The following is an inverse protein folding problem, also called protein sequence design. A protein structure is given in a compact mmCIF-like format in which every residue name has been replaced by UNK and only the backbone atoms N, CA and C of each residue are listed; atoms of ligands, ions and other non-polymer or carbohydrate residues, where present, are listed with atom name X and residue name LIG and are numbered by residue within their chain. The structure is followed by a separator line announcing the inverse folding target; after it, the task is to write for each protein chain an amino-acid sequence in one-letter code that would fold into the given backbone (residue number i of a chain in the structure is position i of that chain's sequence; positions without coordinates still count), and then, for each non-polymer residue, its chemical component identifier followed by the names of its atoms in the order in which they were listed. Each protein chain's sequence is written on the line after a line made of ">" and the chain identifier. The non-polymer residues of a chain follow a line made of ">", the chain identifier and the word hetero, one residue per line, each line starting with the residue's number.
data_IF_390568784783
#
_entry.id   IF_390568784783
#
_cell.length_a   1.000
_cell.length_b   1.000
_cell.length_c   1.000
_cell.angle_alpha   90.00
_cell.angle_beta   90.00
_cell.angle_gamma   90.00
#
_symmetry.space_group_name_H-M   'P 1'
#
loop_
_entity.id
_entity.type
_entity.pdbx_description
1 polymer ?
#
# COMPACT_ATOMS: atom_id res chain seq x y z
N UNK A 1 -6.44 11.85 -6.12
CA UNK A 1 -5.78 13.31 -5.91
C UNK A 1 -4.82 13.41 -4.60
N UNK A 2 -3.81 14.30 -4.27
CA UNK A 2 -3.26 15.09 -2.82
C UNK A 2 -3.95 14.67 -1.56
N UNK A 3 -5.06 15.22 -1.76
CA UNK A 3 -6.03 14.97 -0.74
C UNK A 3 -6.57 13.57 -0.05
N UNK A 4 -7.01 12.54 -1.19
CA UNK A 4 -7.07 11.50 -0.86
C UNK A 4 -5.92 10.52 -0.21
N UNK A 5 -4.74 10.93 -1.04
CA UNK A 5 -3.78 10.15 -0.67
C UNK A 5 -2.74 10.41 0.82
N UNK A 6 -3.42 12.16 1.18
CA UNK A 6 -2.79 12.11 2.60
C UNK A 6 -4.13 11.89 3.71
N UNK A 7 -5.22 10.94 3.19
CA UNK A 7 -6.02 10.64 3.69
C UNK A 7 -5.99 9.55 4.24
N UNK A 8 -5.70 8.32 3.13
CA UNK A 8 -4.79 7.11 3.28
C UNK A 8 -3.76 6.97 4.58
N UNK A 9 -3.01 8.08 4.10
CA UNK A 9 -1.63 8.18 5.37
C UNK A 9 -2.08 8.58 6.48
N UNK A 10 -2.83 9.29 6.91
CA UNK A 10 -3.43 9.67 8.16
C UNK A 10 -3.89 8.56 8.76
N UNK A 11 -4.61 7.70 7.93
CA UNK A 11 -5.26 6.58 8.82
C UNK A 11 -4.28 4.89 8.91
N UNK A 12 -3.00 5.30 8.15
CA UNK A 12 -1.97 4.68 8.09
C UNK A 12 -0.82 5.23 9.39
N UNK A 13 -1.60 6.13 10.49
CA UNK A 13 -0.45 6.85 11.11
C UNK A 13 0.97 7.41 10.52
N UNK A 14 1.12 7.83 8.94
CA UNK A 14 2.16 8.42 8.54
C UNK A 14 3.62 6.93 8.86
N UNK A 15 2.83 5.75 8.85
CA UNK A 15 3.50 4.78 8.77
C UNK A 15 3.31 3.45 7.70
N UNK A 16 4.15 2.62 7.34
CA UNK A 16 4.29 1.59 5.70
C UNK A 16 3.55 0.53 7.18
N UNK A 17 1.94 0.44 6.57
CA UNK A 17 1.67 -0.68 6.82
C UNK A 17 1.91 -2.25 7.10
N UNK A 18 2.74 -2.62 6.59
CA UNK A 18 3.45 -4.25 6.35
C UNK A 18 4.54 -3.84 7.10
N UNK A 19 5.56 -2.78 7.47
CA UNK A 19 6.82 -2.65 8.11
C UNK A 19 6.95 -2.10 9.18
N UNK A 20 6.14 -1.04 9.50
CA UNK A 20 5.91 -0.66 10.78
C UNK A 20 6.77 1.10 10.28
N UNK A 21 7.53 1.16 9.33
CA UNK A 21 8.37 2.24 8.99
C UNK A 21 8.02 3.32 8.83
N UNK A 22 7.98 4.34 9.40
CA UNK A 22 7.54 5.93 9.33
C UNK A 22 8.31 6.38 7.77
N UNK A 23 7.38 6.97 7.01
CA UNK A 23 7.94 7.84 5.84
C UNK A 23 8.80 8.73 6.42
N UNK A 24 10.15 8.62 5.38
CA UNK A 24 11.51 9.70 5.27
C UNK A 24 10.79 10.40 4.77
N UNK A 25 11.57 12.07 5.93
CA UNK A 25 11.46 13.19 5.22
C UNK A 25 11.87 13.44 3.99
N UNK A 26 11.92 12.69 3.15
CA UNK A 26 12.56 13.30 1.60
C UNK A 26 12.07 13.91 0.27
N UNK A 27 12.72 15.26 0.96
CA UNK A 27 12.69 16.47 0.48
C UNK A 27 11.25 16.51 -0.38
N UNK A 28 10.82 18.05 -0.81
CA UNK A 28 10.38 18.63 -1.22
C UNK A 28 10.78 18.53 -3.50
N UNK A 29 11.61 17.83 -3.13
CA UNK A 29 12.78 17.82 -4.57
C UNK A 29 13.03 16.15 -5.07
N UNK A 30 12.58 15.41 -4.16
CA UNK A 30 12.94 14.06 -4.96
C UNK A 30 11.52 12.94 -4.89
N UNK A 31 12.08 11.48 -5.33
CA UNK A 31 11.08 10.57 -5.84
C UNK A 31 10.08 10.63 -4.14
N UNK A 32 8.65 10.64 -3.99
CA UNK A 32 8.31 10.04 -2.89
C UNK A 32 8.95 8.76 -1.99
N UNK A 33 8.99 8.69 -1.02
CA UNK A 33 8.60 7.63 0.07
C UNK A 33 7.89 6.60 -0.29
N UNK A 34 6.87 7.06 -0.28
CA UNK A 34 5.57 6.13 -0.37
C UNK A 34 5.27 6.07 -1.81
N UNK A 35 4.53 4.40 -1.82
CA UNK A 35 4.68 4.00 -3.24
C UNK A 35 2.89 3.62 -3.41
N UNK A 36 2.24 4.00 -4.21
CA UNK A 36 1.04 3.65 -4.39
C UNK A 36 0.60 2.28 -4.58
N UNK A 37 0.43 1.28 -3.54
CA UNK A 37 -0.16 0.03 -3.76
C UNK A 37 -1.48 -0.06 -4.22
N UNK A 38 -1.41 -1.06 -4.95
CA UNK A 38 -3.52 -1.68 -5.80
C UNK A 38 -3.59 -2.74 -6.25
N UNK A 39 -4.72 -3.24 -6.36
CA UNK A 39 -4.94 -4.35 -6.24
C UNK A 39 -4.74 -4.75 -7.87
N UNK A 40 -3.71 -5.95 -8.23
CA UNK A 40 -3.07 -5.92 -9.43
C UNK A 40 -4.61 -7.37 -10.20
N UNK A 41 -5.17 -7.69 -9.53
CA UNK A 41 -6.75 -8.42 -10.07
C UNK A 41 -7.18 -7.55 -11.07
N UNK A 42 -7.21 -6.02 -10.42
CA UNK A 42 -8.18 -4.87 -10.59
C UNK A 42 -7.47 -4.36 -12.22
N UNK A 43 -6.14 -3.90 -11.77
CA UNK A 43 -5.44 -3.23 -12.95
C UNK A 43 -3.88 -4.23 -12.65
N UNK A 44 -3.25 -5.44 -13.97
CA UNK A 44 -2.38 -6.05 -14.05
C UNK A 44 -1.50 -4.98 -14.55
N UNK A 45 -1.31 -3.78 -14.55
CA UNK A 45 -0.16 -2.85 -14.80
C UNK A 45 0.35 -2.48 -13.42
N UNK A 46 1.87 -1.55 -13.87
CA UNK A 46 2.60 -0.15 -13.23
C UNK A 46 1.61 0.54 -12.44
N UNK A 47 0.01 0.77 -12.78
CA UNK A 47 -0.61 1.95 -12.51
C UNK A 47 -1.65 1.67 -12.19
N UNK A 48 -2.26 2.16 -11.22
CA UNK A 48 -3.59 1.94 -10.77
C UNK A 48 -4.40 2.78 -11.96
N UNK A 49 -6.24 2.71 -11.82
CA UNK A 49 -7.00 3.04 -12.21
C UNK A 49 -7.74 3.58 -11.20
N UNK A 50 -6.88 3.90 -10.10
CA UNK A 50 -7.60 5.31 -9.05
C UNK A 50 -8.33 4.27 -8.16
N UNK A 51 -9.80 3.57 -8.23
CA UNK A 51 -10.66 2.75 -7.56
C UNK A 51 -9.93 1.85 -6.90
N UNK A 52 -8.86 0.85 -7.35
CA UNK A 52 -7.69 -0.36 -6.68
C UNK A 52 -6.69 -0.27 -5.67
N UNK A 53 -6.87 1.35 -5.62
CA UNK A 53 -5.86 1.74 -4.40
C UNK A 53 -6.27 0.66 -3.11
N UNK A 54 -4.99 0.04 -2.67
CA UNK A 54 -5.00 -0.23 -1.17
C UNK A 54 -4.38 0.06 -0.19
N UNK A 55 -3.40 1.10 -0.35
CA UNK A 55 -2.55 1.86 0.25
C UNK A 55 -1.36 2.36 0.21
N UNK A 56 -0.55 3.29 0.51
CA UNK A 56 0.69 3.37 0.71
C UNK A 56 1.80 2.87 1.46
N UNK A 57 2.58 2.33 0.58
CA UNK A 57 3.46 1.27 1.00
C UNK A 57 4.96 1.71 0.60
N UNK A 58 6.06 1.44 1.50
CA UNK A 58 7.37 1.52 1.37
C UNK A 58 7.77 1.29 0.11
N UNK A 59 8.87 1.81 -1.06
CA UNK A 59 9.55 1.06 -1.59
C UNK A 59 9.93 -0.65 -1.51
N UNK A 60 10.20 -0.84 -0.71
CA UNK A 60 10.67 -2.39 -0.57
C UNK A 60 9.72 -2.98 -0.17
N UNK A 61 8.55 -3.09 1.07
CA UNK A 61 7.08 -3.46 0.95
C UNK A 61 7.09 -3.61 -0.11
N UNK A 62 6.13 -2.59 -0.97
CA UNK A 62 5.13 -2.58 -2.57
C UNK A 62 5.94 -3.42 -3.22
N UNK A 63 7.19 -3.16 -3.90
CA UNK A 63 8.01 -4.19 -5.19
C UNK A 63 8.70 -5.46 -4.75
N UNK A 64 9.21 -6.04 -3.39
CA UNK A 64 9.44 -6.75 -2.91
C UNK A 64 8.77 -8.14 -2.17
N UNK A 65 8.28 -7.31 -1.25
CA UNK A 65 7.61 -7.68 -0.25
C UNK A 65 6.14 -8.28 -0.27
N UNK A 66 5.15 -7.68 -1.02
CA UNK A 66 3.70 -8.08 -1.30
C UNK A 66 4.05 -8.11 -2.46
N UNK A 67 4.58 -7.62 -3.66
CA UNK A 67 4.24 -8.47 -4.91
C UNK A 67 5.16 -9.96 -4.71
N UNK A 68 6.17 -9.92 -4.27
CA UNK A 68 6.53 -11.81 -4.02
C UNK A 68 5.65 -12.45 -3.15
N UNK A 69 5.22 -11.85 -2.26
CA UNK A 69 3.93 -12.45 -1.65
C UNK A 69 2.42 -13.04 -2.26
N UNK A 70 2.04 -11.94 -3.26
CA UNK A 70 0.64 -12.25 -4.14
C UNK A 70 1.37 -12.82 -5.08
N UNK A 71 2.40 -13.25 -5.45
CA UNK A 71 2.96 -14.22 -6.24
C UNK A 71 2.97 -15.77 -6.10
N UNK A 72 2.90 -15.89 -4.85
CA UNK A 72 2.70 -17.39 -4.37
C UNK A 72 1.21 -18.04 -4.61
N UNK A 73 1.06 -19.13 -4.52
CA UNK A 73 0.05 -20.04 -4.30
C UNK A 73 -0.98 -19.50 -3.13
N UNK A 74 -2.09 -19.72 -3.27
CA UNK A 74 -3.22 -18.92 -1.41
C UNK A 74 -3.17 -19.65 -0.57
N UNK A 75 -2.06 -21.45 -0.63
CA UNK A 75 -2.18 -22.14 0.40
C UNK A 75 -0.87 -21.61 1.28
N UNK A 76 0.43 -20.87 0.57
CA UNK A 76 1.40 -20.52 0.65
C UNK A 76 1.36 -19.01 1.90
N UNK A 77 0.42 -18.55 0.54
CA UNK A 77 0.00 -17.17 1.64
C UNK A 77 -0.46 -17.03 3.41
N UNK A 78 0.44 -17.07 3.80
CA UNK A 78 0.34 -17.66 5.58
C UNK A 78 0.71 -16.63 6.59
N UNK A 79 0.65 -15.81 5.89
CA UNK A 79 1.13 -14.29 6.60
C UNK A 79 0.07 -13.72 6.82
N UNK A 80 -0.39 -13.64 8.54
CA UNK A 80 -1.74 -13.14 8.90
C UNK A 80 -1.83 -11.74 8.56
N UNK A 81 -0.51 -10.95 8.86
CA UNK A 81 -0.41 -9.34 8.57
C UNK A 81 -0.46 -8.68 7.24
N UNK A 82 0.28 -9.35 6.14
CA UNK A 82 -0.05 -9.68 4.98
C UNK A 82 -1.29 -9.71 4.57
N UNK A 83 -1.77 -10.64 4.95
CA UNK A 83 -3.41 -11.22 4.49
C UNK A 83 -4.35 -10.15 5.27
N UNK A 84 -4.21 -9.42 6.36
CA UNK A 84 -5.19 -8.25 6.94
C UNK A 84 -5.07 -6.88 5.70
N UNK A 85 -3.83 -6.93 5.66
CA UNK A 85 -3.00 -5.33 4.63
C UNK A 85 -4.48 -5.78 3.16
N UNK A 86 -4.28 -6.89 2.79
CA UNK A 86 -4.84 -7.15 1.33
C UNK A 86 -6.41 -7.30 1.49
N UNK A 87 -7.17 -7.95 2.84
CA UNK A 87 -8.30 -8.04 2.69
C UNK A 87 -9.00 -6.94 3.09
N UNK A 88 -8.59 -5.86 4.28
CA UNK A 88 -9.06 -4.71 4.70
C UNK A 88 -8.17 -3.30 4.87
N UNK A 89 -8.05 -3.48 3.30
CA UNK A 89 -6.96 -2.10 3.05
C UNK A 89 -7.29 -0.43 3.60
N UNK A 90 -6.01 0.14 4.16
CA UNK A 90 -6.33 1.00 4.58
C UNK A 90 -7.02 1.98 4.27
N UNK A 91 -6.75 2.11 1.98
CA UNK A 91 -8.05 3.07 1.27
C UNK A 91 -9.32 2.63 1.96
N UNK A 92 -10.04 1.68 2.19
CA UNK A 92 -11.31 1.73 2.33
C UNK A 92 -11.36 2.36 3.63
N UNK A 93 -10.49 2.07 4.60
CA UNK A 93 -10.98 3.20 6.17
C UNK A 93 -10.77 4.92 6.20
N UNK A 94 -9.99 5.26 5.00
CA UNK A 94 -10.09 6.63 4.59
C UNK A 94 -11.26 7.16 3.61
N UNK A 95 -11.98 6.37 3.03
CA UNK A 95 -13.27 6.63 2.14
C UNK A 95 -14.04 6.57 3.35
N UNK A 96 -14.72 5.39 4.10
CA UNK A 96 -15.67 5.69 5.55
C UNK A 96 -15.53 7.39 6.92
N UNK A 97 -14.34 7.47 6.03
CA UNK A 97 -13.87 8.76 7.03
C UNK A 97 -14.14 10.20 6.42
#
# INVERSE_FOLDING_TARGET
>A
TRARVNAILRVQDDTCPLCGSLGGDSSMEGPSWWHIDHDHRCCSGPTSCGQCVRGLLCKDCNTRGLAWYESLAADLQTWDHANAYLTDPPAHRAEAA
#
